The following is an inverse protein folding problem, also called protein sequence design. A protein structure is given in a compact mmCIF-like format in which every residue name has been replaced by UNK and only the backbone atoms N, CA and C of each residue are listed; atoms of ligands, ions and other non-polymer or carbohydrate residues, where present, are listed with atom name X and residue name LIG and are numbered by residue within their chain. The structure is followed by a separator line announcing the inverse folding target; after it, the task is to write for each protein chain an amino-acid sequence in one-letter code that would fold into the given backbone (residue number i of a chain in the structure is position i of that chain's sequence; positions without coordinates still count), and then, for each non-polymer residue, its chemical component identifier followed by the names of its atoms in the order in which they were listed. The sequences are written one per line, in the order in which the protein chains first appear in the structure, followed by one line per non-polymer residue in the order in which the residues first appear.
data_IF_679419008609
#
_entry.id   IF_679419008609
#
_cell.length_a   1.000
_cell.length_b   1.000
_cell.length_c   1.000
_cell.angle_alpha   90.00
_cell.angle_beta   90.00
_cell.angle_gamma   90.00
#
_symmetry.space_group_name_H-M   'P 1'
#
loop_
_entity.id
_entity.type
_entity.pdbx_description
1 polymer ?
#
# COMPACT_ATOMS: atom_id res chain seq x y z
N UNK A 1 20.92 -21.73 -0.49
CA UNK A 1 19.39 -21.00 -1.53
C UNK A 1 18.20 -19.96 -0.69
N UNK A 2 17.72 -18.94 -1.10
CA UNK A 2 17.38 -18.13 -0.14
C UNK A 2 15.68 -18.63 -0.26
N UNK A 3 14.81 -18.08 0.67
CA UNK A 3 13.58 -18.20 0.25
C UNK A 3 13.08 -16.58 0.85
N UNK A 4 12.81 -16.05 -0.78
CA UNK A 4 12.81 -14.57 -1.16
C UNK A 4 11.82 -14.09 -0.90
N UNK A 5 10.24 -14.91 -1.16
CA UNK A 5 9.05 -14.75 -1.42
C UNK A 5 8.10 -14.71 0.36
N UNK A 6 7.87 -13.94 0.88
CA UNK A 6 7.23 -13.45 1.89
C UNK A 6 5.79 -13.78 2.27
N UNK A 7 5.18 -14.16 3.21
CA UNK A 7 3.50 -14.14 3.51
C UNK A 7 3.77 -13.21 4.50
N UNK A 8 2.83 -12.62 4.23
CA UNK A 8 2.28 -11.53 5.59
C UNK A 8 0.79 -11.63 5.89
N UNK A 9 0.21 -11.64 7.19
CA UNK A 9 -1.01 -11.30 7.14
C UNK A 9 -1.42 -9.89 6.85
N UNK A 10 -3.01 -9.47 7.39
CA UNK A 10 -3.76 -8.07 7.13
C UNK A 10 -2.52 -6.82 8.50
N UNK A 11 -2.21 -7.91 9.76
CA UNK A 11 -1.68 -6.90 10.44
C UNK A 11 0.03 -6.63 10.55
N UNK A 12 0.38 -7.33 9.36
CA UNK A 12 1.93 -7.93 8.89
C UNK A 12 2.63 -8.76 9.74
N UNK A 13 1.98 -9.56 10.51
CA UNK A 13 2.67 -10.73 10.97
C UNK A 13 3.16 -11.76 9.67
N UNK A 14 4.65 -12.06 9.83
CA UNK A 14 4.92 -12.97 9.24
C UNK A 14 4.56 -15.12 8.92
N UNK A 15 3.96 -15.30 8.13
CA UNK A 15 3.40 -16.67 8.38
C UNK A 15 4.26 -17.63 7.64
N UNK A 16 4.93 -17.06 6.80
CA UNK A 16 5.21 -18.12 6.08
C UNK A 16 6.90 -17.50 5.03
N UNK A 17 7.79 -17.94 4.59
CA UNK A 17 8.41 -17.83 3.42
C UNK A 17 8.87 -19.24 2.42
N UNK A 18 8.69 -18.70 1.09
CA UNK A 18 8.83 -19.38 -0.03
C UNK A 18 9.69 -19.49 -0.83
N UNK A 19 10.16 -20.74 -1.74
CA UNK A 19 11.42 -20.59 -2.94
C UNK A 19 11.28 -19.70 -4.05
N UNK A 20 10.00 -20.51 -4.18
CA UNK A 20 9.30 -19.73 -5.47
C UNK A 20 7.58 -18.92 -5.17
N UNK A 21 7.86 -17.74 -6.15
CA UNK A 21 6.62 -16.73 -6.33
C UNK A 21 5.53 -17.71 -6.41
N UNK A 22 5.05 -18.95 -6.70
CA UNK A 22 4.02 -19.58 -7.13
C UNK A 22 4.00 -20.55 -6.00
N UNK A 23 4.80 -20.95 -5.21
CA UNK A 23 4.24 -21.66 -4.02
C UNK A 23 4.00 -20.59 -2.77
N UNK A 24 4.25 -19.71 -2.68
CA UNK A 24 3.88 -18.57 -1.75
C UNK A 24 2.68 -18.09 -2.34
N UNK A 25 2.06 -17.92 -3.86
CA UNK A 25 0.86 -17.99 -4.55
C UNK A 25 -0.19 -18.82 -4.20
N UNK A 26 0.17 -20.04 -4.33
CA UNK A 26 -0.80 -21.37 -4.32
C UNK A 26 -1.51 -20.99 -2.53
N UNK A 27 -0.28 -21.14 -1.82
CA UNK A 27 -0.45 -21.16 -0.13
C UNK A 27 -0.92 -20.68 -0.10
N UNK A 28 -1.21 -19.17 -0.34
CA UNK A 28 -1.96 -17.81 0.17
C UNK A 28 -3.50 -17.76 -0.67
N UNK A 29 -3.74 -18.57 -1.34
CA UNK A 29 -5.08 -18.63 -2.11
C UNK A 29 -5.49 -19.90 -1.52
N UNK A 30 -4.66 -20.95 -1.07
CA UNK A 30 -5.43 -21.76 0.28
C UNK A 30 -5.78 -21.33 1.43
N UNK A 31 -4.79 -20.62 2.09
CA UNK A 31 -5.29 -20.07 3.45
C UNK A 31 -6.18 -19.23 3.30
N UNK A 32 -6.28 -18.57 2.69
CA UNK A 32 -8.12 -17.49 2.50
C UNK A 32 -9.12 -17.96 1.94
N UNK A 33 -9.28 -18.78 0.98
CA UNK A 33 -10.07 -20.11 0.99
C UNK A 33 -10.67 -21.03 2.07
N UNK A 34 -9.52 -21.62 3.13
CA UNK A 34 -9.72 -21.66 4.37
C UNK A 34 -10.36 -20.70 5.33
N UNK A 35 -10.11 -19.58 5.29
CA UNK A 35 -10.56 -19.00 6.23
C UNK A 35 -9.75 -18.86 7.75
N UNK A 36 -8.61 -19.63 7.36
CA UNK A 36 -7.78 -19.95 8.36
C UNK A 36 -6.75 -18.75 9.05
N UNK A 37 -6.84 -17.49 7.87
CA UNK A 37 -6.35 -16.22 8.24
C UNK A 37 -7.10 -15.07 8.15
N UNK A 38 -6.55 -13.72 8.50
CA UNK A 38 -7.60 -12.86 7.92
C UNK A 38 -7.44 -12.56 6.65
N UNK A 39 -7.78 -11.88 5.83
CA UNK A 39 -7.48 -11.43 4.04
C UNK A 39 -7.68 -9.83 4.61
N UNK A 40 -6.53 -8.66 3.45
CA UNK A 40 -6.06 -9.69 2.04
C UNK A 40 -4.75 -9.91 3.14
N UNK A 41 -4.07 -11.02 2.32
CA UNK A 41 -2.96 -11.85 2.39
C UNK A 41 -1.79 -10.75 1.64
N UNK A 42 -0.82 -10.71 2.20
CA UNK A 42 0.41 -9.74 1.27
C UNK A 42 1.78 -11.03 0.82
N UNK A 43 1.76 -11.20 -0.45
CA UNK A 43 3.24 -11.65 -0.55
C UNK A 43 4.02 -11.09 -1.21
N UNK A 44 5.44 -10.58 -0.48
CA UNK A 44 6.18 -9.96 -0.65
C UNK A 44 7.53 -10.96 -1.60
N UNK A 45 7.98 -9.99 -2.87
CA UNK A 45 9.08 -10.37 -3.59
C UNK A 45 9.95 -9.64 -2.79
N UNK A 46 10.98 -10.04 -1.95
CA UNK A 46 12.28 -9.30 -1.26
C UNK A 46 13.39 -8.91 -2.19
N UNK A 47 13.12 -9.49 -3.60
CA UNK A 47 14.61 -9.15 -3.99
C UNK A 47 14.04 -8.13 -5.44
N UNK A 48 12.50 -7.96 -5.86
CA UNK A 48 12.16 -7.01 -6.77
C UNK A 48 11.58 -6.28 -6.32
N UNK A 49 11.39 -5.96 -4.75
CA UNK A 49 10.74 -5.53 -4.06
C UNK A 49 8.95 -5.51 -4.64
N UNK A 50 8.47 -6.07 -5.35
CA UNK A 50 6.82 -6.49 -5.63
C UNK A 50 5.86 -7.17 -4.97
N UNK A 51 4.86 -7.08 -4.81
CA UNK A 51 4.31 -7.64 -3.68
C UNK A 51 2.52 -7.96 -4.82
N UNK A 52 2.09 -8.59 -3.63
CA UNK A 52 0.44 -8.84 -4.51
C UNK A 52 -0.14 -8.89 -3.23
N UNK A 53 -1.77 -8.29 -3.27
CA UNK A 53 -2.71 -8.86 -2.29
C UNK A 53 -3.67 -9.58 -2.90
N UNK A 54 -3.84 -10.68 -1.47
CA UNK A 54 -4.79 -12.18 -2.16
C UNK A 54 -5.94 -12.01 -0.96
N UNK A 55 -7.18 -12.09 -1.74
CA UNK A 55 -7.86 -12.67 -1.01
C UNK A 55 -8.52 -14.27 -1.82
N UNK A 56 -9.58 -15.15 -1.03
CA UNK A 56 -9.63 -16.21 -1.54
C UNK A 56 -9.86 -15.68 -3.31
N UNK A 57 -11.33 -15.31 -3.87
CA UNK A 57 -11.10 -15.04 -5.28
C UNK A 57 -10.66 -13.84 -5.54
N UNK A 58 -9.71 -13.35 -5.09
CA UNK A 58 -9.52 -12.28 -5.82
C UNK A 58 -7.42 -12.00 -5.72
N UNK A 59 -7.04 -11.64 -6.30
CA UNK A 59 -5.54 -10.76 -6.25
C UNK A 59 -5.54 -9.23 -7.03
N UNK A 60 -4.67 -8.61 -6.56
CA UNK A 60 -4.51 -7.55 -6.62
C UNK A 60 -2.64 -7.01 -6.47
N UNK A 61 -2.13 -6.72 -7.75
CA UNK A 61 -0.63 -6.34 -7.62
C UNK A 61 -0.37 -5.28 -6.72
N UNK A 62 0.58 -5.09 -6.25
CA UNK A 62 1.12 -3.87 -6.03
C UNK A 62 2.53 -4.02 -6.12
N UNK A 63 3.44 -2.77 -6.54
CA UNK A 63 4.19 -2.53 -6.52
C UNK A 63 4.54 -1.23 -5.65
N UNK A 64 5.81 -1.33 -4.75
CA UNK A 64 6.33 -0.78 -3.51
C UNK A 64 7.20 0.41 -4.78
N UNK A 65 6.36 1.29 -5.58
CA UNK A 65 7.58 2.48 -6.32
C UNK A 65 8.70 2.95 -4.90
N UNK A 66 9.31 3.03 -5.21
CA UNK A 66 10.34 3.54 -3.85
C UNK A 66 9.82 5.37 -4.69
N UNK A 67 9.55 5.83 -3.87
CA UNK A 67 9.33 7.57 -4.07
C UNK A 67 10.90 7.56 -3.65
N UNK A 68 11.74 7.50 -4.53
CA UNK A 68 12.95 8.65 -4.73
C UNK A 68 12.29 9.75 -4.18
N UNK A 69 12.46 10.18 -2.91
CA UNK A 69 12.54 11.36 -2.15
C UNK A 69 13.56 12.22 -2.79
N UNK A 70 13.66 12.77 -4.05
CA UNK A 70 14.74 13.70 -4.59
C UNK A 70 14.09 14.67 -3.90
N UNK A 71 14.64 14.85 -2.60
CA UNK A 71 13.86 16.40 -2.00
C UNK A 71 15.68 17.45 -1.80
N UNK A 72 15.32 17.53 -3.56
CA UNK A 72 16.03 19.36 -3.64
C UNK A 72 15.10 20.40 -2.81
N UNK A 73 15.43 20.72 -1.52
CA UNK A 73 14.80 21.78 -1.01
C UNK A 73 15.56 22.81 -1.76
N UNK A 74 15.23 23.39 -2.88
CA UNK A 74 15.69 24.71 -3.69
C UNK A 74 14.83 24.66 -4.56
N UNK A 75 13.20 24.40 -4.59
CA UNK A 75 12.31 25.50 -5.44
C UNK A 75 11.35 25.36 -5.18
N UNK A 76 11.13 26.50 -4.16
CA UNK A 76 9.16 26.62 -3.68
C UNK A 76 9.35 27.63 -5.25
N UNK A 77 9.14 27.59 -5.99
CA UNK A 77 9.04 28.26 -7.02
C UNK A 77 7.96 27.79 -8.00
N UNK A 78 7.10 26.53 -8.09
CA UNK A 78 6.01 26.80 -9.40
C UNK A 78 4.79 25.90 -9.37
N UNK A 79 3.81 26.17 -8.54
CA UNK A 79 2.94 25.52 -8.18
C UNK A 79 2.05 25.51 -9.70
N UNK A 80 1.60 24.90 -10.36
CA UNK A 80 0.99 24.32 -11.37
C UNK A 80 0.57 22.75 -12.08
N UNK A 81 -0.08 22.47 -11.57
CA UNK A 81 -1.07 21.49 -12.14
C UNK A 81 -0.43 19.80 -12.01
N UNK A 82 -1.27 18.86 -11.43
CA UNK A 82 -2.65 18.43 -12.49
C UNK A 82 -3.49 17.97 -10.80
N UNK A 83 -5.11 18.76 -11.06
CA UNK A 83 -5.86 17.71 -9.57
C UNK A 83 -5.68 16.64 -9.94
N UNK A 84 -6.17 15.90 -8.82
CA UNK A 84 -7.37 14.98 -8.80
C UNK A 84 -8.11 15.19 -7.03
N UNK A 85 -9.21 15.23 -7.61
CA UNK A 85 -10.37 15.15 -6.15
C UNK A 85 -10.11 15.07 -4.77
N UNK A 86 -9.91 15.69 -3.76
CA UNK A 86 -10.01 15.47 -2.21
C UNK A 86 -11.69 15.21 -2.18
N UNK A 87 -12.17 14.90 -0.98
CA UNK A 87 -13.11 14.32 -0.87
C UNK A 87 -13.88 15.20 -0.03
N UNK A 88 -14.88 16.33 -0.34
CA UNK A 88 -15.45 17.17 0.89
C UNK A 88 -15.05 16.58 2.55
N UNK A 89 -14.67 17.18 3.20
CA UNK A 89 -15.43 17.43 4.34
C UNK A 89 -15.69 18.86 4.72
N UNK A 90 -16.79 18.63 5.47
CA UNK A 90 -17.18 19.90 5.63
C UNK A 90 -17.38 20.55 6.78
N UNK A 91 -16.50 21.44 7.59
CA UNK A 91 -16.47 22.20 9.14
C UNK A 91 -16.73 23.24 8.98
N UNK A 92 -17.30 23.75 9.77
CA UNK A 92 -18.28 24.98 10.14
C UNK A 92 -17.70 25.91 10.66
N UNK A 93 -17.46 27.38 10.34
CA UNK A 93 -17.52 28.47 10.96
C UNK A 93 -16.47 29.53 11.92
N UNK A 94 -16.15 30.64 12.48
CA UNK A 94 -17.65 31.57 12.54
C UNK A 94 -16.64 32.94 11.43
N UNK A 95 -16.99 33.96 11.44
CA UNK A 95 -16.35 35.02 10.99
C UNK A 95 -16.19 36.02 12.64
N UNK A 96 -15.19 36.54 12.51
CA UNK A 96 -14.86 37.82 13.22
C UNK A 96 -14.47 38.79 12.75
N UNK A 97 -15.37 40.01 13.10
CA UNK A 97 -15.59 41.37 12.61
C UNK A 97 -14.24 42.26 12.93
N UNK A 98 -13.30 43.17 12.53
CA UNK A 98 -14.10 44.47 12.60
C UNK A 98 -13.08 45.24 11.27
N UNK A 99 -13.80 46.40 10.98
CA UNK A 99 -13.59 47.66 10.36
C UNK A 99 -12.34 48.48 11.20
N UNK A 100 -11.84 49.57 10.97
CA UNK A 100 -12.11 50.86 9.76
C UNK A 100 -10.54 51.49 9.39
N UNK A 101 -10.97 52.26 8.14
CA UNK A 101 -9.98 53.67 8.33
C UNK A 101 -11.04 54.27 7.49
#
# INVERSE_FOLDING_TARGET
MGRPYHVYDYDGEHLGSFATWDAAHDWAHLQAALGGVLAPLEIEDRRNRIGRRLWAERCEFTCWQQIEQDYDIDDIGNIHGCAMRSPAMLTLAPPHQRRPV
#
